data_IF_211010728447
#
_entry.id   IF_211010728447
#
_cell.length_a   1.000
_cell.length_b   1.000
_cell.length_c   1.000
_cell.angle_alpha   90.00
_cell.angle_beta   90.00
_cell.angle_gamma   90.00
#
_symmetry.space_group_name_H-M   'P 1'
#
loop_
_entity.id
_entity.type
_entity.pdbx_description
1 polymer ?
#
# COMPACT_ATOMS: atom_id res chain seq x y z
N UNK A 1 -2.15 34.89 14.29
CA UNK A 1 -0.24 34.15 13.87
C UNK A 1 -1.54 33.19 12.74
N UNK A 2 -1.19 33.39 11.38
CA UNK A 2 -2.16 32.31 10.64
C UNK A 2 -0.96 31.26 10.90
N UNK A 3 -1.88 29.50 11.14
CA UNK A 3 -0.73 28.14 10.92
C UNK A 3 -0.34 28.00 10.07
N UNK A 4 0.81 28.21 9.25
CA UNK A 4 1.39 27.74 8.00
C UNK A 4 0.84 26.44 7.76
N UNK A 5 -0.43 26.35 6.56
CA UNK A 5 -0.24 24.82 6.34
C UNK A 5 1.10 24.78 5.33
N UNK A 6 2.12 23.86 5.82
CA UNK A 6 3.26 23.34 4.90
C UNK A 6 2.62 22.33 4.29
N UNK A 7 2.37 22.80 3.08
CA UNK A 7 2.09 21.48 2.15
C UNK A 7 3.44 21.02 1.87
N UNK A 8 3.95 20.28 2.13
CA UNK A 8 4.86 19.12 1.72
C UNK A 8 4.72 18.67 0.94
N UNK A 9 5.00 19.29 -0.59
CA UNK A 9 5.08 18.52 -1.94
C UNK A 9 6.22 18.80 -2.27
N UNK A 10 7.49 18.65 -1.76
CA UNK A 10 8.81 18.70 -2.41
C UNK A 10 9.47 17.72 -1.52
N UNK A 11 9.76 16.71 -2.22
CA UNK A 11 10.98 15.39 -1.42
C UNK A 11 10.08 14.41 -0.41
N UNK A 12 9.09 13.57 -1.12
CA UNK A 12 8.49 12.30 -0.83
C UNK A 12 9.97 11.63 -0.32
N UNK A 13 10.50 11.42 0.81
CA UNK A 13 11.61 10.54 1.23
C UNK A 13 11.30 8.88 0.49
N UNK A 14 12.20 8.29 -0.63
CA UNK A 14 12.21 6.87 -1.16
C UNK A 14 10.62 6.44 -0.28
N UNK A 15 10.85 5.93 0.83
CA UNK A 15 9.91 4.89 2.23
C UNK A 15 8.63 5.75 1.88
N UNK A 16 8.40 7.03 1.59
CA UNK A 16 7.24 7.13 1.27
C UNK A 16 6.34 7.20 -0.05
N UNK A 17 7.29 7.20 -0.90
CA UNK A 17 6.64 6.81 -2.46
C UNK A 17 6.62 5.59 -2.66
N UNK A 18 7.46 4.64 -1.74
CA UNK A 18 7.09 3.23 -1.89
C UNK A 18 5.72 3.02 -0.87
N UNK A 19 5.66 3.71 0.08
CA UNK A 19 4.21 3.15 1.14
C UNK A 19 3.23 3.69 0.08
N UNK A 20 3.31 5.22 -0.56
CA UNK A 20 1.92 5.56 -1.54
C UNK A 20 1.80 4.43 -2.35
N UNK A 21 2.55 4.20 -3.57
CA UNK A 21 2.46 3.21 -4.36
C UNK A 21 1.73 1.93 -3.75
N UNK A 22 2.07 1.27 -3.13
CA UNK A 22 2.07 -0.28 -2.32
C UNK A 22 0.45 0.48 -2.01
N UNK A 23 -0.28 1.05 -1.63
CA UNK A 23 -1.28 1.81 -0.64
C UNK A 23 -2.43 1.58 -2.34
N UNK A 24 -2.12 2.60 -3.26
CA UNK A 24 -2.62 2.58 -4.28
C UNK A 24 -2.75 1.46 -5.22
N UNK A 25 -2.10 0.45 -4.89
CA UNK A 25 -2.05 -0.94 -5.46
C UNK A 25 -3.26 -1.93 -4.86
N UNK A 26 -3.03 -1.41 -3.39
CA UNK A 26 -3.73 -1.88 -2.62
C UNK A 26 -5.27 -1.88 -2.92
N UNK A 27 -5.28 -0.30 -2.86
CA UNK A 27 -7.00 0.47 -3.10
C UNK A 27 -7.76 -0.35 -4.08
N UNK A 28 -6.91 -0.21 -5.81
CA UNK A 28 -7.27 -1.12 -6.64
C UNK A 28 -7.58 -2.39 -6.29
N UNK A 29 -7.12 -3.13 -5.63
CA UNK A 29 -6.95 -4.07 -5.75
C UNK A 29 -8.86 -4.53 -4.91
N UNK A 30 -8.88 -3.69 -4.10
CA UNK A 30 -10.39 -3.54 -3.30
C UNK A 30 -10.94 -2.54 -4.50
N UNK A 31 -10.97 -2.15 -5.23
CA UNK A 31 -11.89 -1.80 -6.25
C UNK A 31 -12.19 -2.57 -7.10
N UNK A 32 -11.45 -3.69 -7.22
CA UNK A 32 -11.40 -4.90 -8.35
C UNK A 32 -12.69 -5.64 -7.93
N UNK A 33 -12.47 -5.98 -6.53
CA UNK A 33 -13.25 -7.23 -5.80
C UNK A 33 -14.53 -6.82 -5.18
N UNK A 34 -14.76 -5.50 -4.72
CA UNK A 34 -15.93 -4.64 -3.76
C UNK A 34 -16.32 -3.95 -4.68
N UNK A 35 -15.87 -3.10 -5.58
CA UNK A 35 -16.68 -2.46 -6.83
C UNK A 35 -15.95 -0.90 -5.87
N UNK A 36 -15.63 -0.34 -6.95
CA UNK A 36 -14.67 1.30 -7.07
C UNK A 36 -15.80 1.88 -5.62
N UNK A 37 -16.79 2.22 -5.53
CA UNK A 37 -17.92 2.82 -4.54
C UNK A 37 -17.11 2.75 -3.36
N UNK A 38 -18.00 1.18 -2.89
CA UNK A 38 -17.32 0.45 -1.83
C UNK A 38 -15.76 0.55 -1.36
N UNK A 39 -15.22 0.21 -2.36
CA UNK A 39 -13.27 0.53 -2.08
C UNK A 39 -13.40 2.20 -1.60
N UNK A 40 -13.59 2.85 -2.31
CA UNK A 40 -13.56 4.16 -1.98
C UNK A 40 -14.39 5.16 -0.87
N UNK A 41 -15.17 4.63 -0.37
CA UNK A 41 -15.69 4.42 1.03
C UNK A 41 -14.86 3.80 2.02
N UNK A 42 -14.44 2.75 1.77
CA UNK A 42 -13.11 2.15 2.84
C UNK A 42 -11.78 2.82 2.99
N UNK A 43 -11.09 3.19 1.59
CA UNK A 43 -10.44 4.30 1.02
C UNK A 43 -10.64 5.37 2.05
N UNK A 44 -11.38 6.55 1.89
CA UNK A 44 -12.24 7.58 2.99
C UNK A 44 -11.69 7.65 4.22
N UNK A 45 -12.15 6.00 4.53
CA UNK A 45 -11.47 5.91 6.49
C UNK A 45 -10.91 5.80 6.87
N UNK A 46 -9.21 6.40 6.05
CA UNK A 46 -7.96 6.02 6.26
C UNK A 46 -7.73 7.06 5.86
N UNK A 47 -6.03 7.28 6.66
CA UNK A 47 -5.27 8.26 6.12
C UNK A 47 -4.64 8.99 5.59
N UNK A 48 -5.43 8.63 4.22
CA UNK A 48 -5.00 8.45 2.80
C UNK A 48 -5.45 9.91 2.17
N UNK A 49 -4.87 10.58 1.42
CA UNK A 49 -5.17 11.72 1.07
C UNK A 49 -5.89 11.26 -0.45
N UNK A 50 -7.05 11.54 -0.64
CA UNK A 50 -7.79 11.40 -1.95
C UNK A 50 -8.06 13.13 -2.77
N UNK A 51 -7.78 12.85 -4.01
CA UNK A 51 -8.72 13.63 -5.05
C UNK A 51 -9.82 13.68 -5.26
N UNK A 52 -10.66 14.60 -5.91
CA UNK A 52 -11.86 14.57 -6.17
C UNK A 52 -12.06 13.15 -6.76
N UNK A 53 -11.51 12.43 -7.81
CA UNK A 53 -11.59 11.23 -8.71
C UNK A 53 -11.58 10.26 -7.79
N UNK A 54 -10.64 9.94 -6.76
CA UNK A 54 -10.59 9.19 -5.69
C UNK A 54 -9.32 8.36 -5.96
N UNK A 55 -8.42 9.25 -6.67
CA UNK A 55 -7.16 8.74 -7.03
C UNK A 55 -6.22 9.31 -5.28
N UNK A 56 -5.43 8.32 -4.92
CA UNK A 56 -4.81 8.66 -3.66
C UNK A 56 -3.52 9.36 -3.97
N UNK A 57 -3.31 10.70 -3.68
CA UNK A 57 -2.09 11.54 -3.98
C UNK A 57 -1.28 11.42 -3.00
N UNK A 58 -1.76 11.47 -1.18
CA UNK A 58 -0.67 11.04 -0.52
C UNK A 58 -1.13 10.63 0.63
N UNK A 59 -0.94 10.35 2.07
CA UNK A 59 -1.37 9.85 3.28
C UNK A 59 -0.61 10.89 4.62
N UNK A 60 -1.53 11.24 5.45
CA UNK A 60 -1.38 11.33 6.89
C UNK A 60 -0.65 10.35 7.96
N UNK A 61 0.57 11.06 8.55
CA UNK A 61 1.25 9.84 9.35
C UNK A 61 2.49 9.47 8.88
N UNK A 62 2.49 7.97 9.17
CA UNK A 62 3.91 7.25 8.86
C UNK A 62 2.90 6.18 7.93
N UNK A 63 3.80 5.75 6.94
CA UNK A 63 3.37 4.91 5.81
C UNK A 63 2.93 3.53 6.94
N UNK A 64 3.74 3.03 7.73
CA UNK A 64 3.74 1.63 8.44
C UNK A 64 2.34 1.91 8.85
N UNK A 65 1.74 3.02 9.73
CA UNK A 65 0.47 2.90 10.35
C UNK A 65 -0.84 3.32 9.63
N UNK A 66 -0.51 3.95 8.45
CA UNK A 66 -1.70 4.00 7.02
C UNK A 66 -1.96 2.55 6.58
N UNK A 67 -0.62 2.17 6.36
CA UNK A 67 -0.70 0.91 6.00
C UNK A 67 -1.94 -0.29 6.82
N UNK A 68 -1.25 0.03 8.26
CA UNK A 68 -1.67 -1.24 9.27
C UNK A 68 -3.39 -1.09 9.18
N UNK A 69 -3.87 0.36 8.91
CA UNK A 69 -4.89 0.95 9.04
C UNK A 69 -5.97 0.38 7.82
N UNK A 70 -5.54 -0.13 6.83
CA UNK A 70 -6.16 -0.07 5.07
C UNK A 70 -6.35 -1.49 5.66
N UNK A 71 -5.16 -2.08 5.65
CA UNK A 71 -5.40 -3.82 6.41
C UNK A 71 -6.25 -4.16 7.49
N UNK A 72 -6.49 -3.63 8.33
CA UNK A 72 -7.62 -3.42 9.45
C UNK A 72 -8.85 -3.23 8.58
N UNK A 73 -9.17 -2.27 7.72
CA UNK A 73 -10.13 -1.95 6.96
C UNK A 73 -11.02 -3.25 6.07
N UNK A 74 -9.48 -3.80 5.35
CA UNK A 74 -9.30 -4.66 4.94
C UNK A 74 -10.23 -6.20 5.14
N UNK A 75 -9.36 -6.13 6.92
CA UNK A 75 -9.62 -7.55 7.55
C UNK A 75 -11.31 -7.02 8.18
N UNK A 76 -11.82 -5.97 8.26
CA UNK A 76 -13.26 -5.66 8.29
C UNK A 76 -14.39 -6.68 7.41
N UNK A 77 -14.16 -6.45 5.74
CA UNK A 77 -14.59 -6.49 5.04
C UNK A 77 -14.64 -8.55 4.51
N UNK A 78 -13.00 -8.67 4.47
CA UNK A 78 -12.77 -10.15 4.29
C UNK A 78 -12.43 -11.31 5.41
N UNK A 79 -12.46 -10.78 6.74
CA UNK A 79 -11.55 -11.60 7.48
C UNK A 79 -10.41 -11.49 7.28
N UNK A 80 -9.59 -11.01 8.72
CA UNK A 80 -8.12 -10.96 8.98
C UNK A 80 -6.86 -11.99 7.63
N UNK A 81 -7.51 -13.18 7.97
CA UNK A 81 -6.75 -13.97 7.36
C UNK A 81 -6.82 -14.22 6.00
N UNK A 82 -7.42 -13.82 5.25
CA UNK A 82 -7.82 -13.21 3.62
C UNK A 82 -7.12 -12.09 3.17
N UNK A 83 -7.45 -10.86 4.39
CA UNK A 83 -6.80 -9.79 4.02
C UNK A 83 -5.63 -9.34 4.08
N UNK A 84 -4.53 -10.67 5.30
CA UNK A 84 -3.27 -10.79 5.16
C UNK A 84 -2.70 -11.51 4.03
N UNK A 85 -3.29 -12.44 3.46
CA UNK A 85 -3.02 -12.90 2.39
C UNK A 85 -2.90 -12.21 0.93
N UNK A 86 -3.84 -11.61 0.71
CA UNK A 86 -4.08 -10.29 -0.16
C UNK A 86 -3.06 -9.90 -0.44
N UNK A 87 -2.65 -8.89 1.28
CA UNK A 87 -1.57 -7.33 1.19
C UNK A 87 -0.45 -8.62 1.30
N UNK A 88 -0.55 -10.07 1.37
CA UNK A 88 0.87 -10.46 1.50
C UNK A 88 1.35 -10.56 -0.06
N UNK A 89 0.68 -11.20 -1.54
CA UNK A 89 0.49 -10.85 -2.53
C UNK A 89 0.32 -10.11 -3.18
N UNK A 90 0.04 -8.60 -2.92
CA UNK A 90 0.39 -7.42 -3.36
C UNK A 90 1.51 -6.92 -3.01
N UNK A 91 1.90 -7.21 -1.92
CA UNK A 91 3.33 -6.63 -1.23
C UNK A 91 4.09 -7.56 -2.55
N UNK A 92 4.33 -8.91 -2.39
CA UNK A 92 4.74 -9.80 -3.32
C UNK A 92 5.01 -9.46 -4.88
N UNK A 93 4.09 -8.94 -5.33
CA UNK A 93 3.95 -8.59 -6.81
C UNK A 93 4.38 -7.36 -7.42
N UNK A 94 4.62 -6.24 -6.16
CA UNK A 94 4.81 -4.90 -6.55
C UNK A 94 6.20 -4.10 -5.89
N UNK A 95 6.71 -5.09 -4.81
CA UNK A 95 7.80 -4.58 -4.01
C UNK A 95 9.11 -5.21 -4.45
N UNK A 96 10.19 -4.59 -4.89
CA UNK A 96 11.51 -5.54 -5.13
C UNK A 96 12.14 -5.79 -3.87
N UNK A 97 13.16 -6.68 -4.07
CA UNK A 97 13.94 -6.98 -3.04
C UNK A 97 14.20 -6.19 -1.82
N UNK A 98 14.85 -5.00 -2.57
CA UNK A 98 15.63 -3.96 -2.03
C UNK A 98 14.68 -3.31 -1.24
N UNK A 99 13.45 -3.51 -1.62
CA UNK A 99 12.47 -2.45 -0.53
C UNK A 99 11.47 -3.14 0.46
N UNK A 100 12.38 -4.72 0.53
CA UNK A 100 11.58 -5.54 2.02
C UNK A 100 12.06 -4.96 3.40
N UNK A 101 13.15 -4.30 3.30
CA UNK A 101 13.29 -3.93 4.62
C UNK A 101 12.60 -2.42 4.71
N UNK A 102 11.85 -2.06 4.56
CA UNK A 102 11.22 -1.18 4.30
C UNK A 102 10.04 -1.13 4.90
N UNK A 103 9.80 -2.67 4.86
CA UNK A 103 7.89 -3.32 5.08
C UNK A 103 8.25 -3.54 7.03
N UNK A 104 6.94 -3.70 7.49
CA UNK A 104 6.90 -4.49 8.86
C UNK A 104 7.14 -5.58 8.76
N UNK A 105 7.72 -6.24 9.63
CA UNK A 105 8.37 -7.88 10.08
C UNK A 105 7.61 -8.91 9.39
N UNK A 106 6.04 -8.30 9.64
CA UNK A 106 4.77 -9.25 9.94
C UNK A 106 4.78 -9.15 8.69
N UNK A 107 5.00 -8.08 7.39
CA UNK A 107 4.40 -8.24 6.16
C UNK A 107 5.43 -8.44 5.07
N UNK A 108 6.84 -8.55 5.81
CA UNK A 108 8.29 -9.24 5.04
C UNK A 108 7.76 -10.63 4.50
N UNK A 109 8.27 -10.54 3.00
CA UNK A 109 8.02 -12.20 2.54
C UNK A 109 8.91 -12.79 3.56
N UNK A 110 8.96 -14.37 3.57
CA UNK A 110 9.83 -15.04 4.28
C UNK A 110 10.51 -15.33 3.27
N UNK A 111 11.78 -15.99 3.68
CA UNK A 111 13.06 -15.94 2.91
C UNK A 111 13.10 -17.10 1.45
N UNK A 112 11.86 -17.95 1.90
CA UNK A 112 11.46 -19.14 0.25
C UNK A 112 10.97 -18.17 -0.60
N UNK A 113 10.19 -16.95 0.05
CA UNK A 113 9.58 -15.89 -1.27
C UNK A 113 10.08 -15.19 -1.86
N UNK A 114 11.36 -14.38 -0.94
CA UNK A 114 12.12 -13.66 -1.49
C UNK A 114 13.13 -14.47 -3.12
N UNK A 115 13.34 -15.12 -3.10
CA UNK A 115 13.59 -15.78 -4.38
C UNK A 115 13.13 -16.00 -5.24
N UNK A 116 11.83 -16.43 -4.87
CA UNK A 116 10.61 -16.26 -6.30
C UNK A 116 10.54 -15.08 -6.68
N UNK A 117 10.02 -14.28 -5.62
CA UNK A 117 10.08 -12.66 -6.39
C UNK A 117 10.79 -12.14 -6.76
N UNK A 118 11.83 -12.40 -6.70
CA UNK A 118 13.58 -12.04 -7.44
C UNK A 118 13.64 -12.71 -8.85
N UNK A 119 12.88 -13.62 -8.85
CA UNK A 119 12.90 -14.53 -9.83
C UNK A 119 12.04 -13.94 -11.33
N UNK A 120 10.77 -13.50 -10.62
CA UNK A 120 9.70 -12.69 -11.12
C UNK A 120 9.95 -11.58 -11.65
N UNK A 121 10.82 -10.58 -11.30
CA UNK A 121 10.90 -9.97 -11.11
C UNK A 121 12.21 -9.88 -12.09
N UNK A 122 12.77 -10.22 -12.20
CA UNK A 122 14.20 -10.71 -13.45
C UNK A 122 13.37 -11.04 -14.93
N UNK A 123 12.33 -11.46 -14.54
CA UNK A 123 11.43 -11.95 -15.82
C UNK A 123 11.07 -10.88 -16.52
N UNK A 124 10.09 -10.10 -15.73
CA UNK A 124 9.70 -9.16 -16.19
C UNK A 124 10.51 -7.66 -16.42
N UNK A 125 11.93 -8.17 -16.35
CA UNK A 125 12.55 -6.14 -16.16
C UNK A 125 13.47 -6.66 -17.58
N UNK A 126 13.26 -8.29 -18.18
CA UNK A 126 13.80 -8.80 -19.36
C UNK A 126 13.25 -8.70 -20.61
N UNK A 127 11.95 -7.87 -20.87
CA UNK A 127 11.72 -7.80 -22.29
C UNK A 127 11.93 -6.68 -22.62
#
# INVERSE_FOLDING_TARGET
>A
MKGDETKMTEGLDDNNEFYLDLMKDLVEDQKKMLGEQVALQKARGTPLEMDKDGDITGYYGKGEDVLETILRKYGEVWGDAVARRKMRRTVSKNISEENYEQLPDYMRPKDDQKGVIGSIVQQIKGE
#
